data_IF_661950175208
#
_entry.id   IF_661950175208
#
_cell.length_a   1.000
_cell.length_b   1.000
_cell.length_c   1.000
_cell.angle_alpha   90.00
_cell.angle_beta   90.00
_cell.angle_gamma   90.00
#
_symmetry.space_group_name_H-M   'P 1'
#
loop_
_entity.id
_entity.type
_entity.pdbx_description
1 polymer ?
#
# COMPACT_ATOMS: atom_id res chain seq x y z
N UNK A 1 33.71 -11.68 3.58
CA UNK A 1 32.43 -11.07 3.12
C UNK A 1 32.30 -11.75 1.61
N UNK A 2 33.34 -11.72 1.32
CA UNK A 2 33.54 -12.65 -0.19
C UNK A 2 33.29 -14.73 -0.06
N UNK A 3 32.99 -14.93 0.86
CA UNK A 3 32.48 -16.41 1.00
C UNK A 3 31.09 -16.33 0.40
N UNK A 4 30.00 -15.71 0.98
CA UNK A 4 28.45 -15.89 0.86
C UNK A 4 28.12 -16.57 -0.91
N UNK A 5 28.74 -14.83 -1.55
CA UNK A 5 28.26 -14.70 -2.98
C UNK A 5 28.88 -16.17 -3.94
N UNK A 6 30.34 -17.07 -3.89
CA UNK A 6 30.61 -17.68 -4.46
C UNK A 6 30.26 -19.02 -4.01
N UNK A 7 29.19 -19.20 -3.02
CA UNK A 7 29.14 -20.58 -1.82
C UNK A 7 27.66 -21.35 -2.74
N UNK A 8 26.93 -19.18 -3.10
CA UNK A 8 25.45 -19.30 -3.50
C UNK A 8 25.72 -19.90 -5.22
N UNK A 9 26.46 -19.06 -5.86
CA UNK A 9 26.73 -19.16 -6.93
C UNK A 9 27.02 -20.70 -6.98
N UNK A 10 27.88 -21.54 -6.83
CA UNK A 10 27.77 -23.33 -6.90
C UNK A 10 26.77 -23.89 -6.47
N UNK A 11 26.07 -23.62 -5.75
CA UNK A 11 24.92 -23.73 -5.27
C UNK A 11 23.83 -24.13 -6.40
N UNK A 12 23.65 -22.54 -6.61
CA UNK A 12 22.94 -22.19 -8.17
C UNK A 12 23.21 -23.11 -9.92
N UNK A 13 24.64 -23.06 -9.36
CA UNK A 13 25.10 -23.86 -10.77
C UNK A 13 25.01 -25.06 -10.83
N UNK A 14 24.90 -25.99 -10.26
CA UNK A 14 24.38 -27.56 -10.07
C UNK A 14 23.12 -27.50 -10.02
N UNK A 15 21.99 -26.29 -10.53
CA UNK A 15 20.51 -26.67 -10.77
C UNK A 15 20.40 -25.55 -12.20
N UNK A 16 21.47 -25.39 -12.77
CA UNK A 16 21.61 -24.86 -13.70
C UNK A 16 21.23 -23.36 -14.19
N UNK A 17 21.13 -22.57 -12.73
CA UNK A 17 20.67 -21.75 -12.44
C UNK A 17 22.54 -20.21 -12.46
N UNK A 18 22.05 -19.67 -12.88
CA UNK A 18 23.52 -18.38 -12.73
C UNK A 18 22.79 -17.02 -12.10
N UNK A 19 23.91 -16.43 -11.53
CA UNK A 19 23.58 -15.03 -10.33
C UNK A 19 23.69 -13.57 -11.87
N UNK A 20 22.72 -13.06 -11.85
CA UNK A 20 22.96 -11.62 -12.89
C UNK A 20 24.36 -10.99 -11.89
N UNK A 21 25.39 -10.83 -12.48
CA UNK A 21 26.28 -9.81 -12.18
C UNK A 21 25.36 -8.56 -11.74
N UNK A 22 24.81 -7.61 -13.19
CA UNK A 22 24.27 -6.87 -12.83
C UNK A 22 22.93 -6.00 -11.53
N UNK A 23 22.02 -7.41 -11.35
CA UNK A 23 21.03 -7.25 -10.23
C UNK A 23 22.07 -7.71 -9.17
N UNK A 24 22.95 -8.48 -8.58
CA UNK A 24 23.92 -8.53 -7.72
C UNK A 24 24.62 -7.23 -7.01
N UNK A 25 24.02 -6.72 -6.17
CA UNK A 25 25.17 -6.06 -5.29
C UNK A 25 24.89 -6.44 -3.87
N UNK A 26 26.40 -6.16 -2.92
CA UNK A 26 26.28 -5.87 -2.07
C UNK A 26 26.54 -4.79 -1.74
N UNK A 27 25.39 -4.31 -0.54
CA UNK A 27 25.22 -2.68 0.00
C UNK A 27 25.44 -2.73 1.37
N UNK A 28 25.97 -1.64 2.04
CA UNK A 28 26.11 -1.44 3.16
C UNK A 28 24.97 -1.13 3.93
N UNK A 29 24.35 -1.28 5.01
CA UNK A 29 23.17 -0.93 5.06
C UNK A 29 22.74 0.17 5.70
N UNK A 30 23.50 1.42 6.00
CA UNK A 30 23.62 2.82 5.83
C UNK A 30 22.99 3.23 4.98
N UNK A 31 23.55 2.72 3.38
CA UNK A 31 23.38 2.99 1.72
C UNK A 31 21.35 2.77 1.46
N UNK A 32 21.49 1.53 2.29
CA UNK A 32 20.13 0.30 2.12
C UNK A 32 19.85 -0.03 0.52
N UNK A 33 18.97 -0.87 0.80
CA UNK A 33 18.75 -1.38 -1.13
C UNK A 33 16.93 -1.68 -0.66
N UNK A 34 16.48 -1.84 -1.96
CA UNK A 34 15.30 -2.09 -2.16
C UNK A 34 15.19 -3.48 -2.23
N UNK A 35 13.82 -3.82 -1.67
CA UNK A 35 13.39 -5.17 -1.63
C UNK A 35 11.80 -5.16 -1.33
N UNK A 36 11.26 -6.32 -2.74
CA UNK A 36 9.93 -6.62 -3.01
C UNK A 36 8.60 -4.63 -2.49
N UNK A 37 9.77 -4.14 -2.95
CA UNK A 37 8.86 -2.72 -3.06
C UNK A 37 9.29 -2.04 -1.86
N UNK A 38 10.09 -2.33 -0.79
CA UNK A 38 10.21 -1.65 0.15
C UNK A 38 11.64 -1.49 -0.16
N UNK A 39 11.87 -0.11 0.76
CA UNK A 39 13.36 0.05 0.91
C UNK A 39 14.03 0.15 2.45
N UNK A 40 14.82 -0.94 2.33
CA UNK A 40 15.31 -1.35 3.80
C UNK A 40 16.82 -0.31 3.91
N UNK A 41 16.50 0.33 4.81
CA UNK A 41 18.04 1.58 5.37
C UNK A 41 18.49 1.89 6.63
N UNK A 42 19.43 1.43 7.49
CA UNK A 42 19.51 2.18 8.89
C UNK A 42 19.73 3.73 8.89
N UNK A 43 19.56 4.41 9.64
CA UNK A 43 19.38 5.89 9.80
C UNK A 43 20.02 5.74 11.32
N UNK A 44 20.99 6.80 11.24
CA UNK A 44 21.34 7.08 12.90
C UNK A 44 21.12 5.57 13.69
N UNK A 45 21.62 4.57 13.65
CA UNK A 45 21.41 3.31 14.58
C UNK A 45 20.13 2.96 14.36
N UNK A 46 18.91 3.44 13.56
CA UNK A 46 17.39 3.07 13.57
C UNK A 46 17.49 2.58 12.10
N UNK A 47 16.98 1.03 11.92
CA UNK A 47 16.37 0.56 10.86
C UNK A 47 15.41 0.68 10.25
N UNK A 48 15.17 1.81 9.14
CA UNK A 48 13.71 1.56 9.27
C UNK A 48 13.33 1.17 7.39
N UNK A 49 11.72 0.65 7.59
CA UNK A 49 11.50 -0.05 6.19
C UNK A 49 10.55 0.92 5.78
N UNK A 50 10.84 1.75 4.47
CA UNK A 50 9.47 2.31 4.39
C UNK A 50 9.14 1.91 2.57
N UNK A 51 8.27 2.20 1.70
CA UNK A 51 7.85 2.24 0.58
C UNK A 51 8.93 2.70 -0.39
N UNK A 52 9.30 2.35 -1.44
CA UNK A 52 10.30 2.23 -2.62
C UNK A 52 10.07 3.63 -3.35
N UNK A 53 10.94 4.45 -3.25
CA UNK A 53 10.69 5.71 -4.04
C UNK A 53 10.41 5.43 -5.70
N UNK A 54 10.91 4.61 -5.92
CA UNK A 54 10.40 3.66 -7.58
C UNK A 54 8.86 3.62 -7.37
N UNK A 55 8.79 2.85 -6.59
CA UNK A 55 7.45 2.17 -6.11
C UNK A 55 6.22 2.89 -5.98
N UNK A 56 6.49 4.42 -5.07
CA UNK A 56 5.73 5.57 -5.00
C UNK A 56 5.70 5.76 -5.93
N UNK A 57 6.51 6.07 -6.52
CA UNK A 57 6.44 7.19 -7.76
C UNK A 57 5.88 6.67 -9.68
N UNK A 58 5.66 5.34 -9.42
CA UNK A 58 5.34 4.53 -10.27
C UNK A 58 3.82 4.25 -10.00
N UNK A 59 3.29 4.24 -8.58
CA UNK A 59 1.85 4.58 -8.22
C UNK A 59 1.19 5.84 -8.79
N UNK A 60 1.83 6.78 -8.31
CA UNK A 60 1.58 8.10 -8.59
C UNK A 60 1.38 8.32 -9.97
N UNK A 61 2.82 7.70 -11.16
CA UNK A 61 2.23 7.63 -12.21
C UNK A 61 1.23 7.21 -12.69
N UNK A 62 1.06 5.88 -12.62
CA UNK A 62 -0.09 5.01 -12.94
C UNK A 62 -1.82 5.62 -12.35
N UNK A 63 -1.69 5.94 -11.31
CA UNK A 63 -3.02 7.17 -10.56
C UNK A 63 -2.82 8.36 -11.46
N UNK A 64 -1.89 9.16 -11.85
CA UNK A 64 -2.67 10.17 -12.98
C UNK A 64 -2.63 10.24 -14.37
N UNK A 65 -1.96 8.93 -15.04
CA UNK A 65 -2.54 8.23 -16.07
C UNK A 65 -3.90 7.81 -16.10
N UNK A 66 -4.31 7.04 -14.85
CA UNK A 66 -5.99 6.60 -14.57
C UNK A 66 -6.84 7.91 -14.57
N UNK A 67 -6.46 9.14 -13.86
CA UNK A 67 -7.38 10.31 -13.85
C UNK A 67 -7.30 10.96 -15.06
N UNK A 68 -5.94 10.93 -15.64
CA UNK A 68 -5.99 12.06 -17.23
C UNK A 68 -6.84 11.00 -18.66
N UNK A 69 -6.85 9.52 -18.53
CA UNK A 69 -7.58 8.96 -19.36
C UNK A 69 -8.92 9.12 -19.23
N UNK A 70 -9.43 9.05 -17.81
CA UNK A 70 -11.10 9.27 -17.55
C UNK A 70 -11.12 10.98 -17.19
N UNK A 71 -10.83 11.72 -18.32
CA UNK A 71 -11.25 12.73 -18.38
C UNK A 71 -12.92 13.41 -17.89
N UNK A 72 -13.54 12.74 -18.98
CA UNK A 72 -14.83 13.08 -18.95
C UNK A 72 -16.13 12.02 -17.95
N UNK A 73 -15.12 10.95 -17.45
CA UNK A 73 -16.47 10.73 -16.27
C UNK A 73 -17.09 10.67 -15.30
N UNK A 74 -17.93 10.58 -15.31
CA UNK A 74 -19.10 11.32 -13.69
C UNK A 74 -17.62 10.45 -13.35
N UNK A 75 -17.94 11.31 -11.73
CA UNK A 75 -17.16 11.58 -10.50
C UNK A 75 -17.39 10.21 -9.56
N UNK A 76 -18.70 9.94 -9.71
CA UNK A 76 -18.89 8.74 -8.35
C UNK A 76 -18.07 7.25 -9.40
N UNK A 77 -18.19 7.26 -10.73
CA UNK A 77 -17.34 6.17 -11.20
C UNK A 77 -15.75 6.51 -11.41
N UNK A 78 -15.51 8.19 -11.28
CA UNK A 78 -13.86 8.03 -11.38
C UNK A 78 -13.50 7.27 -9.73
N UNK A 79 -14.29 7.88 -8.22
CA UNK A 79 -13.84 7.56 -7.36
C UNK A 79 -14.23 5.87 -6.96
N UNK A 80 -14.99 5.14 -7.83
CA UNK A 80 -15.23 3.84 -7.87
C UNK A 80 -14.04 3.07 -8.26
N UNK A 81 -13.49 3.84 -9.26
CA UNK A 81 -12.12 3.06 -10.01
C UNK A 81 -11.00 3.32 -9.38
N UNK A 82 -10.46 4.42 -8.76
CA UNK A 82 -9.45 5.02 -8.08
C UNK A 82 -9.55 4.20 -6.51
N UNK A 83 -10.73 4.02 -5.75
CA UNK A 83 -10.54 3.83 -4.45
C UNK A 83 -10.49 2.69 -4.23
N UNK A 84 -10.24 0.90 -4.87
CA UNK A 84 -9.64 -0.14 -4.88
C UNK A 84 -8.21 -0.19 -4.80
N UNK A 85 -8.08 0.96 -5.69
CA UNK A 85 -6.23 0.65 -5.97
C UNK A 85 -5.15 1.31 -4.90
N UNK A 86 -6.29 2.50 -4.23
CA UNK A 86 -5.70 3.44 -3.17
C UNK A 86 -5.93 2.46 -2.08
N UNK A 87 -6.92 1.60 -1.34
CA UNK A 87 -7.23 0.64 -0.76
C UNK A 87 -5.98 -0.57 -0.50
N UNK A 88 -5.86 -1.42 -2.14
CA UNK A 88 -5.13 -2.23 -1.79
C UNK A 88 -3.59 -1.75 -1.60
N UNK A 89 -2.93 -0.75 -1.84
CA UNK A 89 -1.67 0.27 -2.03
C UNK A 89 -1.29 0.14 -0.65
N UNK A 90 -2.59 0.85 -0.22
CA UNK A 90 -2.65 1.46 1.82
C UNK A 90 -2.39 0.07 1.70
N UNK A 91 -3.12 -1.23 2.21
CA UNK A 91 -3.07 -2.03 3.32
C UNK A 91 -1.82 -3.14 2.84
N UNK A 92 -0.93 -2.86 1.84
CA UNK A 92 0.20 -3.45 1.07
C UNK A 92 1.26 -3.11 2.39
N UNK A 93 1.05 -1.52 2.17
CA UNK A 93 1.95 -0.54 3.11
C UNK A 93 1.91 -0.38 4.16
N UNK A 94 0.82 -0.82 5.12
CA UNK A 94 0.38 -0.44 6.52
C UNK A 94 1.55 -0.86 7.42
N UNK A 95 1.94 -2.12 7.16
CA UNK A 95 2.96 -2.71 7.92
C UNK A 95 4.43 -2.07 8.13
N UNK A 96 5.00 -1.40 7.51
CA UNK A 96 5.90 -0.99 7.04
C UNK A 96 5.94 1.20 7.60
N UNK A 97 7.09 1.72 7.51
CA UNK A 97 7.23 2.99 8.09
C UNK A 97 6.40 3.97 6.82
N UNK A 98 5.16 3.99 6.60
CA UNK A 98 4.77 4.59 5.69
C UNK A 98 3.29 5.96 5.77
N UNK A 99 3.68 6.25 6.71
CA UNK A 99 2.80 7.66 6.95
C UNK A 99 2.79 8.45 6.28
N UNK A 100 4.44 9.00 6.37
CA UNK A 100 4.51 10.07 5.58
C UNK A 100 4.77 9.82 4.10
N UNK A 101 4.85 8.51 3.60
CA UNK A 101 4.43 8.53 2.46
C UNK A 101 3.26 8.57 2.12
N UNK A 102 1.95 8.30 2.75
CA UNK A 102 0.52 7.95 2.77
C UNK A 102 0.15 9.72 2.35
N UNK A 103 0.94 10.48 3.27
CA UNK A 103 0.56 11.82 3.40
C UNK A 103 0.80 12.68 2.21
N UNK A 104 1.79 12.11 1.58
CA UNK A 104 2.69 12.97 0.22
C UNK A 104 1.76 12.26 -0.93
N UNK A 105 1.21 10.68 -1.35
CA UNK A 105 0.59 10.42 -1.85
C UNK A 105 -1.13 10.96 -1.82
N UNK A 106 -1.35 11.56 -0.95
CA UNK A 106 -2.81 11.91 -0.70
C UNK A 106 -2.82 13.30 -1.14
N UNK A 107 -1.35 14.25 -0.43
CA UNK A 107 -1.48 15.24 -1.24
C UNK A 107 -1.42 15.47 -2.21
N UNK A 108 -0.40 14.88 -3.08
CA UNK A 108 -0.06 14.43 -4.96
C UNK A 108 -1.49 14.20 -5.83
N UNK A 109 -2.35 13.22 -5.43
CA UNK A 109 -3.75 12.88 -5.43
C UNK A 109 -4.50 14.16 -5.45
N UNK A 110 -4.69 14.69 -4.51
CA UNK A 110 -5.84 15.97 -4.66
C UNK A 110 -5.30 16.73 -5.70
N UNK A 111 -3.45 17.18 -5.77
CA UNK A 111 -2.99 18.00 -7.17
C UNK A 111 -4.34 17.71 -8.06
N UNK A 112 -3.52 16.30 -8.80
CA UNK A 112 -3.87 15.64 -9.11
C UNK A 112 -5.87 15.52 -9.91
N UNK A 113 -6.28 15.74 -8.87
CA UNK A 113 -8.03 15.34 -9.03
C UNK A 113 -8.32 16.95 -8.94
N UNK A 114 -7.61 17.88 -8.37
CA UNK A 114 -7.67 20.00 -8.12
C UNK A 114 -8.13 19.84 -9.64
N UNK A 115 -6.61 19.29 -10.80
CA UNK A 115 -6.82 19.89 -12.05
C UNK A 115 -7.75 19.48 -12.86
N UNK A 116 -7.64 18.02 -12.37
CA UNK A 116 -8.95 17.31 -13.19
C UNK A 116 -10.53 18.25 -13.27
N UNK A 117 -10.28 18.43 -11.75
CA UNK A 117 -11.81 19.33 -11.88
C UNK A 117 -12.05 20.86 -12.33
N UNK A 118 -11.05 21.45 -12.21
CA UNK A 118 -10.59 23.23 -13.07
C UNK A 118 -10.82 22.66 -14.25
N UNK A 119 -10.19 21.86 -15.05
CA UNK A 119 -10.32 21.56 -16.63
C UNK A 119 -11.58 21.32 -17.32
N UNK A 120 -12.89 20.69 -15.79
CA UNK A 120 -14.13 20.40 -16.64
C UNK A 120 -14.78 21.64 -16.50
N UNK A 121 -14.70 22.83 -16.03
CA UNK A 121 -15.73 24.01 -15.17
C UNK A 121 -14.37 25.52 -15.77
N UNK A 122 -14.01 25.34 -17.19
CA UNK A 122 -12.90 26.40 -17.86
C UNK A 122 -13.71 27.76 -17.43
N UNK A 123 -15.41 27.79 -17.19
CA UNK A 123 -15.70 29.48 -17.10
C UNK A 123 -16.43 29.40 -15.76
N UNK A 124 -16.12 28.34 -14.21
CA UNK A 124 -16.36 28.75 -13.12
C UNK A 124 -15.26 28.88 -12.51
N UNK A 125 -15.93 29.86 -11.29
CA UNK A 125 -14.95 30.44 -10.39
C UNK A 125 -14.37 29.21 -9.76
N UNK A 126 -12.87 29.23 -9.11
CA UNK A 126 -12.46 28.15 -8.80
C UNK A 126 -13.32 27.64 -7.31
N UNK A 127 -13.27 28.65 -6.78
CA UNK A 127 -14.47 29.00 -5.41
C UNK A 127 -15.63 27.46 -5.82
N UNK A 128 -16.26 27.92 -7.18
CA UNK A 128 -17.58 26.82 -7.35
C UNK A 128 -17.00 25.42 -7.55
N UNK A 129 -15.88 25.33 -7.98
CA UNK A 129 -15.26 24.24 -8.43
C UNK A 129 -14.76 23.16 -6.89
N UNK A 130 -14.07 24.31 -6.04
CA UNK A 130 -13.90 23.39 -4.61
C UNK A 130 -15.66 23.08 -3.87
N UNK A 131 -16.69 23.50 -3.98
CA UNK A 131 -17.43 23.33 -3.42
C UNK A 131 -18.49 22.28 -3.77
N UNK A 132 -18.23 22.35 -5.65
CA UNK A 132 -18.92 21.63 -6.37
C UNK A 132 -18.19 19.71 -5.97
N UNK A 133 -16.63 19.89 -5.63
CA UNK A 133 -16.34 18.66 -5.98
C UNK A 133 -15.75 18.18 -4.64
N UNK A 134 -15.55 18.91 -3.38
CA UNK A 134 -14.55 18.36 -2.42
C UNK A 134 -15.40 19.21 -1.78
N UNK A 135 -15.39 18.58 -0.15
CA UNK A 135 -16.16 18.50 0.96
C UNK A 135 -15.28 18.59 2.18
N UNK A 136 -15.63 19.70 3.00
CA UNK A 136 -14.36 20.08 3.99
C UNK A 136 -15.13 19.10 5.16
N UNK A 137 -14.39 17.93 5.56
CA UNK A 137 -14.47 17.16 6.92
C UNK A 137 -14.03 17.34 7.79
N UNK A 138 -13.94 17.71 8.99
CA UNK A 138 -12.73 17.83 10.17
C UNK A 138 -11.87 18.29 9.92
N UNK A 139 -11.66 19.75 8.39
CA UNK A 139 -10.32 20.22 8.29
C UNK A 139 -9.94 19.82 6.90
N UNK A 140 -10.63 18.47 6.49
CA UNK A 140 -9.33 18.23 5.17
C UNK A 140 -10.35 18.40 4.03
N UNK A 141 -9.83 19.13 3.32
CA UNK A 141 -10.81 18.98 2.02
C UNK A 141 -10.84 17.19 1.39
N UNK A 142 -12.01 16.60 0.91
CA UNK A 142 -12.07 15.59 0.21
C UNK A 142 -12.76 15.15 -0.66
N UNK A 143 -12.35 14.40 -2.08
CA UNK A 143 -12.44 14.58 -3.24
C UNK A 143 -14.10 13.75 -3.01
N UNK A 144 -15.32 14.32 -3.66
CA UNK A 144 -16.62 13.62 -3.30
C UNK A 144 -17.08 13.53 -4.65
N UNK A 145 -18.60 13.17 -4.84
CA UNK A 145 -19.85 12.96 -5.52
C UNK A 145 -20.93 12.33 -4.57
N UNK A 146 -21.79 13.00 -5.52
CA UNK A 146 -23.15 12.29 -4.86
C UNK A 146 -24.30 11.54 -6.27
N UNK A 147 -24.88 11.04 -6.00
CA UNK A 147 -25.56 10.02 -6.89
C UNK A 147 -27.11 9.64 -6.04
N UNK A 148 -28.50 10.25 -6.57
CA UNK A 148 -29.67 9.04 -6.32
C UNK A 148 -29.76 8.03 -6.97
N UNK A 149 -29.54 6.42 -6.32
CA UNK A 149 -30.16 5.42 -6.14
C UNK A 149 -31.01 4.74 -5.61
N UNK A 150 -32.22 4.59 -6.14
CA UNK A 150 -33.48 4.20 -5.70
C UNK A 150 -33.97 5.04 -4.73
N UNK A 151 -34.10 5.84 -5.03
CA UNK A 151 -34.52 7.23 -4.06
C UNK A 151 -33.56 7.57 -3.09
N UNK A 152 -32.49 6.79 -2.93
CA UNK A 152 -31.80 7.14 -1.14
C UNK A 152 -30.45 8.29 -2.10
N UNK A 153 -30.09 9.04 -1.04
CA UNK A 153 -29.05 9.89 -1.21
C UNK A 153 -27.54 9.58 -1.29
N UNK A 154 -26.98 8.48 -1.84
CA UNK A 154 -25.48 7.76 -2.08
C UNK A 154 -24.35 8.73 -1.97
N UNK A 155 -23.59 8.85 -1.54
CA UNK A 155 -22.16 9.71 -1.29
C UNK A 155 -21.33 8.79 -1.46
N UNK A 156 -20.50 9.35 -2.49
CA UNK A 156 -19.31 8.24 -2.94
C UNK A 156 -18.62 9.40 -1.98
N UNK A 157 -17.69 8.61 -1.63
CA UNK A 157 -16.02 9.51 -0.62
C UNK A 157 -15.01 9.08 -1.48
N UNK A 158 -13.97 9.88 -2.03
CA UNK A 158 -12.10 9.13 -2.07
C UNK A 158 -11.80 8.79 -0.44
N UNK A 159 -10.96 7.61 -0.71
CA UNK A 159 -10.49 6.73 0.31
C UNK A 159 -9.06 7.47 0.76
N UNK A 160 -9.11 8.32 1.69
CA UNK A 160 -8.07 8.97 2.45
C UNK A 160 -6.87 8.47 2.95
N UNK A 161 -5.98 7.27 2.15
CA UNK A 161 -4.96 7.16 2.39
C UNK A 161 -3.57 7.66 3.35
N UNK A 162 -4.20 8.55 3.41
CA UNK A 162 -3.42 9.07 4.89
C UNK A 162 -3.66 8.68 6.26
N UNK A 163 -5.17 8.47 6.35
CA UNK A 163 -6.10 8.18 7.35
C UNK A 163 -5.52 6.58 7.52
N UNK A 164 -5.07 5.82 6.75
CA UNK A 164 -4.72 4.19 6.96
C UNK A 164 -4.05 4.07 8.22
N UNK A 165 -4.33 3.10 8.98
CA UNK A 165 -3.79 3.34 10.74
C UNK A 165 -2.74 2.19 10.34
N UNK A 166 -1.52 2.46 10.93
CA UNK A 166 -0.38 1.77 10.47
C UNK A 166 -0.32 0.76 11.53
N UNK A 167 -0.50 -0.68 10.80
CA UNK A 167 -0.37 -1.88 11.61
C UNK A 167 0.71 -2.82 11.87
N UNK A 168 1.33 -2.83 13.26
CA UNK A 168 2.61 -3.53 13.13
C UNK A 168 2.55 -4.92 13.88
N UNK A 169 3.14 -5.93 13.16
CA UNK A 169 3.24 -7.33 13.37
C UNK A 169 4.47 -7.64 14.52
N UNK A 170 3.97 -8.67 15.61
CA UNK A 170 4.86 -9.05 16.65
C UNK A 170 5.45 -10.10 15.81
N UNK A 171 6.80 -9.94 16.02
CA UNK A 171 7.93 -10.63 15.65
C UNK A 171 7.64 -12.31 16.39
N UNK A 172 7.90 -13.82 15.73
CA UNK A 172 7.81 -14.54 16.41
C UNK A 172 8.95 -14.43 17.05
N UNK A 173 9.09 -15.19 18.08
CA UNK A 173 10.00 -15.89 19.01
C UNK A 173 10.95 -16.59 18.34
N UNK A 174 12.42 -16.15 18.28
CA UNK A 174 12.92 -17.36 17.33
C UNK A 174 12.96 -18.97 17.55
N UNK A 175 12.63 -19.10 19.25
CA UNK A 175 12.99 -20.84 19.18
C UNK A 175 12.20 -21.10 19.33
N UNK A 176 10.78 -20.39 18.95
CA UNK A 176 9.44 -20.85 19.12
C UNK A 176 9.00 -21.91 17.86
N UNK A 177 9.02 -23.21 17.88
CA UNK A 177 9.11 -24.01 16.96
C UNK A 177 7.36 -24.33 17.11
N UNK A 178 6.99 -25.42 15.69
CA UNK A 178 5.36 -25.84 15.88
C UNK A 178 5.33 -27.08 16.59
N UNK A 179 6.47 -27.91 16.71
CA UNK A 179 6.66 -29.09 17.08
C UNK A 179 7.05 -29.35 18.50
N UNK A 180 7.43 -28.51 19.13
CA UNK A 180 7.60 -28.20 20.70
C UNK A 180 6.46 -28.29 21.76
N UNK A 181 5.79 -28.83 22.13
CA UNK A 181 4.93 -28.80 23.15
C UNK A 181 4.91 -26.88 24.05
N UNK A 182 6.15 -26.80 24.29
CA UNK A 182 6.34 -25.72 25.20
C UNK A 182 5.90 -24.33 24.29
N UNK A 183 5.53 -24.52 23.20
CA UNK A 183 5.56 -23.40 22.56
C UNK A 183 3.88 -23.48 21.96
N UNK A 184 3.29 -24.43 22.21
CA UNK A 184 1.72 -25.08 21.52
C UNK A 184 1.21 -24.02 22.37
N UNK A 185 0.82 -23.16 23.49
CA UNK A 185 -0.07 -21.95 24.25
C UNK A 185 0.53 -21.54 23.26
N UNK A 186 1.64 -20.77 23.09
CA UNK A 186 1.85 -19.31 22.88
C UNK A 186 1.65 -19.27 20.90
N UNK A 187 1.71 -20.24 20.19
CA UNK A 187 1.19 -20.37 19.05
C UNK A 187 -0.28 -20.78 18.54
N UNK A 188 -0.69 -21.33 19.70
CA UNK A 188 -2.49 -21.32 19.70
C UNK A 188 -2.63 -19.76 19.83
N UNK A 189 -2.63 -18.70 20.86
CA UNK A 189 -3.08 -17.65 21.08
C UNK A 189 -2.62 -16.82 19.58
N UNK A 190 -1.71 -16.76 18.93
CA UNK A 190 -0.91 -15.90 18.14
C UNK A 190 -2.22 -16.96 16.70
N UNK A 191 -2.80 -17.96 16.51
CA UNK A 191 -3.13 -18.51 15.46
C UNK A 191 -4.90 -17.71 15.61
N UNK A 192 -5.29 -17.24 16.96
CA UNK A 192 -6.52 -16.41 17.23
C UNK A 192 -6.95 -15.36 16.16
N UNK A 193 -8.07 -15.73 15.40
CA UNK A 193 -7.73 -14.29 14.08
C UNK A 193 -8.69 -13.06 14.91
N UNK A 194 -7.84 -12.15 14.54
CA UNK A 194 -8.84 -11.31 14.75
C UNK A 194 -10.00 -11.26 13.79
N UNK A 195 -11.07 -11.36 14.14
CA UNK A 195 -12.01 -11.36 13.19
C UNK A 195 -11.90 -11.02 11.71
N UNK A 196 -11.42 -11.67 10.65
CA UNK A 196 -11.02 -11.12 8.97
C UNK A 196 -12.60 -11.57 8.62
N UNK A 197 -12.97 -10.61 8.03
CA UNK A 197 -14.39 -10.74 7.26
C UNK A 197 -14.46 -12.16 6.44
N UNK A 198 -12.84 -12.62 5.76
CA UNK A 198 -12.87 -13.65 4.96
C UNK A 198 -12.21 -15.17 5.31
N UNK A 199 -12.07 -15.22 6.77
CA UNK A 199 -11.29 -16.25 7.52
C UNK A 199 -12.64 -17.55 6.75
N UNK A 200 -12.00 -18.60 5.90
CA UNK A 200 -12.03 -20.14 6.15
C UNK A 200 -12.07 -20.45 7.45
N UNK A 201 -13.28 -20.62 8.17
CA UNK A 201 -13.26 -21.42 9.60
C UNK A 201 -13.56 -22.75 9.62
N UNK A 202 -13.73 -23.63 8.06
CA UNK A 202 -13.89 -24.71 8.25
C UNK A 202 -12.70 -25.28 8.33
N UNK A 203 -12.32 -26.84 9.08
CA UNK A 203 -11.55 -27.22 8.77
C UNK A 203 -11.72 -28.61 7.85
N UNK A 204 -10.69 -28.56 7.08
CA UNK A 204 -10.16 -29.78 6.24
C UNK A 204 -10.82 -30.65 6.62
N UNK A 205 -11.97 -31.36 6.30
CA UNK A 205 -12.66 -33.17 6.57
C UNK A 205 -11.32 -33.93 5.81
N UNK A 206 -10.48 -33.99 7.02
CA UNK A 206 -9.57 -35.40 6.65
C UNK A 206 -10.17 -36.39 6.76
N UNK A 207 -10.26 -37.05 5.27
CA UNK A 207 -11.02 -38.82 5.09
C UNK A 207 -10.38 -39.52 5.81
N UNK A 208 -10.69 -40.53 6.66
CA UNK A 208 -10.39 -41.46 7.01
C UNK A 208 -10.89 -42.73 5.88
#
# INVERSE_FOLDING_TARGET
MNEVKPLIADFLEKRGLTLSEEKTQVTHINDGFDFLGFNLRKYNGKLLIKPSKSNVLLFLSHMRTLIKKHATLPVNDLIKLVNPKLRGWANYYRHCVAKQTFNYIGHKLFQTLWHWAVRRHPTKARRWVALKYFINRKGQWQFHGWKKIANMDCQFNLVQIAQTPIKRHVKIRSAATPYDPEFAGYLSQRKQPEACRNSWSEPVQTAF
#
